data_IF_842651905805
#
_entry.id   IF_842651905805
#
_cell.length_a   1.000
_cell.length_b   1.000
_cell.length_c   1.000
_cell.angle_alpha   90.00
_cell.angle_beta   90.00
_cell.angle_gamma   90.00
#
_symmetry.space_group_name_H-M   'P 1'
#
loop_
_entity.id
_entity.type
_entity.pdbx_description
1 polymer ?
#
# COMPACT_ATOMS: atom_id res chain seq x y z
N UNK A 1 -2.81 2.40 20.81
CA UNK A 1 -2.33 1.18 20.60
C UNK A 1 -3.41 0.04 20.28
N UNK A 2 -2.71 -1.24 19.84
CA UNK A 2 -4.23 -2.10 20.09
C UNK A 2 -4.68 -2.05 21.10
N UNK A 3 -3.97 -2.54 21.78
CA UNK A 3 -5.14 -2.59 23.65
C UNK A 3 -6.05 -1.52 23.65
N UNK A 4 -5.85 -0.11 23.64
CA UNK A 4 -6.59 0.56 23.82
C UNK A 4 -7.66 0.82 22.90
N UNK A 5 -7.94 0.50 21.74
CA UNK A 5 -8.63 0.06 20.33
C UNK A 5 -9.76 -1.08 20.66
N UNK A 6 -8.70 -1.99 21.51
CA UNK A 6 -9.33 -3.70 21.88
C UNK A 6 -10.64 -3.23 22.91
N UNK A 7 -9.71 -2.61 24.23
CA UNK A 7 -10.82 -1.96 25.06
C UNK A 7 -11.92 -1.23 25.11
N UNK A 8 -11.89 -0.46 23.75
CA UNK A 8 -12.78 0.49 23.43
C UNK A 8 -14.28 -0.21 22.37
N UNK A 9 -13.82 -1.37 22.23
CA UNK A 9 -14.33 -2.50 21.41
C UNK A 9 -14.56 -1.90 19.78
N UNK A 10 -13.18 -1.07 19.06
CA UNK A 10 -12.36 -0.55 18.37
C UNK A 10 -12.15 -1.87 17.97
N UNK A 11 -12.27 -2.21 16.59
CA UNK A 11 -11.69 -3.13 15.61
C UNK A 11 -10.04 -2.35 15.39
N UNK A 12 -8.96 -3.24 15.22
CA UNK A 12 -7.44 -3.24 15.56
C UNK A 12 -7.24 -2.06 14.28
N UNK A 13 -5.99 -1.17 14.85
CA UNK A 13 -5.78 -0.52 13.28
C UNK A 13 -5.51 -1.13 12.20
N UNK A 14 -6.12 -1.63 11.04
CA UNK A 14 -5.92 -2.61 9.76
C UNK A 14 -4.54 -2.24 9.35
N UNK A 15 -3.77 -3.22 8.91
CA UNK A 15 -2.29 -3.79 8.29
C UNK A 15 -2.78 -3.99 6.61
N UNK A 16 -4.34 -4.15 6.17
CA UNK A 16 -4.47 -4.17 4.66
C UNK A 16 -4.72 -3.43 4.10
N UNK A 17 -5.67 -4.02 3.14
CA UNK A 17 -5.92 -2.81 2.42
C UNK A 17 -7.48 -1.98 2.48
N UNK A 18 -8.09 -2.32 4.29
CA UNK A 18 -9.15 -1.42 4.68
C UNK A 18 -9.24 -0.42 4.53
N UNK A 19 -8.11 0.52 4.99
CA UNK A 19 -8.09 1.92 4.53
C UNK A 19 -8.35 2.38 3.34
N UNK A 20 -7.94 1.47 2.46
CA UNK A 20 -8.72 2.20 1.34
C UNK A 20 -10.05 1.49 0.51
N UNK A 21 -10.57 0.62 1.05
CA UNK A 21 -11.67 0.11 0.78
C UNK A 21 -12.70 1.64 1.72
N UNK A 22 -12.49 1.11 3.16
CA UNK A 22 -13.43 2.11 3.96
C UNK A 22 -13.54 3.75 3.30
N UNK A 23 -12.28 3.88 2.57
CA UNK A 23 -12.33 5.46 1.96
C UNK A 23 -13.31 5.30 0.48
N UNK A 24 -13.01 4.46 0.02
CA UNK A 24 -13.80 3.80 -1.69
C UNK A 24 -15.55 4.10 -1.03
N UNK A 25 -15.75 2.77 0.06
CA UNK A 25 -17.00 2.69 0.42
C UNK A 25 -17.33 4.35 1.06
N UNK A 26 -16.78 5.17 1.19
CA UNK A 26 -17.23 6.27 2.08
C UNK A 26 -17.51 7.36 0.51
N UNK A 27 -17.28 7.19 -0.20
CA UNK A 27 -17.12 8.16 -1.66
C UNK A 27 -18.14 7.51 -2.87
N UNK A 28 -18.49 6.25 -2.59
CA UNK A 28 -19.45 5.66 -4.16
C UNK A 28 -19.40 4.29 -3.56
N UNK A 29 -20.66 3.25 -3.88
CA UNK A 29 -20.66 1.87 -4.03
C UNK A 29 -19.48 1.13 -4.83
N UNK A 30 -18.44 0.79 -4.66
CA UNK A 30 -17.67 0.18 -5.54
C UNK A 30 -18.07 -0.99 -6.66
N UNK A 31 -19.17 -1.66 -6.52
CA UNK A 31 -19.62 -2.66 -7.24
C UNK A 31 -21.27 -2.30 -8.10
N UNK A 32 -21.37 -0.93 -8.11
CA UNK A 32 -22.32 -0.27 -9.15
C UNK A 32 -22.16 1.28 -9.68
N UNK A 33 -21.13 1.93 -8.87
CA UNK A 33 -20.26 3.18 -9.37
C UNK A 33 -18.56 3.07 -9.98
N UNK A 34 -18.69 4.20 -10.97
CA UNK A 34 -17.68 4.23 -11.14
C UNK A 34 -16.53 4.82 -9.69
N UNK A 35 -15.74 4.37 -9.39
CA UNK A 35 -14.60 4.44 -8.47
C UNK A 35 -14.14 5.68 -8.88
N UNK A 36 -14.49 6.94 -8.07
CA UNK A 36 -13.57 8.30 -8.54
C UNK A 36 -12.58 8.43 -8.55
N UNK A 37 -11.63 9.52 -8.49
CA UNK A 37 -10.05 9.59 -8.79
C UNK A 37 -9.81 10.17 -7.42
N UNK A 38 -8.70 9.27 -7.09
CA UNK A 38 -8.07 9.42 -5.65
C UNK A 38 -7.26 10.52 -5.64
N UNK A 39 -7.33 11.34 -4.97
CA UNK A 39 -6.24 12.59 -4.84
C UNK A 39 -4.92 11.91 -4.52
N UNK A 40 -3.81 12.80 -5.05
CA UNK A 40 -2.71 12.24 -4.73
C UNK A 40 -1.62 12.32 -3.59
N UNK A 41 -2.41 13.34 -2.61
CA UNK A 41 -1.98 13.29 -1.12
C UNK A 41 -2.70 12.23 -0.38
N UNK A 42 -4.21 11.37 -0.41
CA UNK A 42 -4.24 10.57 -0.61
C UNK A 42 -3.61 8.98 -0.71
N UNK A 43 -3.22 9.15 -2.43
CA UNK A 43 -2.94 7.64 -2.53
C UNK A 43 -1.20 7.86 -1.50
N UNK A 44 -0.32 9.17 -1.79
CA UNK A 44 1.08 9.42 -0.79
C UNK A 44 0.79 9.55 0.76
N UNK A 45 -0.12 8.80 1.63
CA UNK A 45 -1.09 8.52 2.55
C UNK A 45 -0.95 7.09 3.14
N UNK A 46 -1.55 6.41 1.56
CA UNK A 46 -1.72 5.31 1.85
C UNK A 46 -0.47 4.76 1.30
N UNK A 47 0.19 4.94 0.80
CA UNK A 47 1.67 4.54 0.36
C UNK A 47 2.75 4.53 1.36
N UNK A 48 2.26 5.55 2.04
CA UNK A 48 3.20 5.70 3.64
C UNK A 48 2.69 4.36 4.46
N UNK A 49 1.55 3.97 4.43
CA UNK A 49 0.91 3.07 5.80
C UNK A 49 1.40 1.97 5.22
N UNK A 50 2.08 1.07 4.21
CA UNK A 50 2.24 0.23 3.80
C UNK A 50 4.15 0.36 3.67
N UNK A 51 4.86 1.54 3.80
CA UNK A 51 5.82 1.55 4.08
C UNK A 51 6.00 1.51 5.44
N UNK A 52 5.32 1.67 6.19
CA UNK A 52 5.22 1.81 7.91
C UNK A 52 5.26 0.17 8.36
N UNK A 53 4.16 -0.39 7.35
CA UNK A 53 3.91 -1.91 7.62
C UNK A 53 5.26 -2.71 7.68
N UNK A 54 6.14 -2.31 6.27
CA UNK A 54 7.10 -3.18 5.96
C UNK A 54 8.80 -2.95 6.84
N UNK A 55 8.29 -1.68 7.38
CA UNK A 55 9.52 -1.15 8.26
C UNK A 55 9.01 -1.74 9.79
N UNK A 56 8.10 -1.72 10.16
CA UNK A 56 7.20 -2.44 11.22
C UNK A 56 7.82 -4.39 11.33
N UNK A 57 7.27 -4.73 10.04
CA UNK A 57 7.96 -6.11 10.20
C UNK A 57 8.85 -6.55 9.97
N UNK A 58 10.09 -5.83 9.26
CA UNK A 58 10.83 -6.50 8.93
C UNK A 58 12.22 -6.38 9.80
N UNK A 59 12.15 -5.19 10.19
CA UNK A 59 13.28 -3.85 11.05
C UNK A 59 13.62 -3.21 9.82
N UNK A 60 13.33 -2.78 8.46
CA UNK A 60 14.45 -2.65 7.48
C UNK A 60 13.74 -1.48 7.28
N UNK A 61 14.60 -0.53 6.79
CA UNK A 61 14.42 1.18 6.65
C UNK A 61 13.70 0.90 4.87
N UNK A 62 12.86 1.22 4.27
CA UNK A 62 12.00 1.01 3.05
C UNK A 62 12.90 2.31 2.14
N UNK A 63 13.62 1.81 1.19
CA UNK A 63 14.39 2.65 0.40
C UNK A 63 13.95 3.13 -0.80
N UNK A 64 13.28 4.36 -0.96
CA UNK A 64 12.36 5.26 -1.92
C UNK A 64 13.51 5.22 -2.91
N UNK A 65 12.80 4.92 -4.05
CA UNK A 65 13.49 5.27 -5.60
C UNK A 65 13.79 6.24 -5.93
N UNK A 66 14.56 7.05 -6.80
CA UNK A 66 15.74 7.99 -7.02
C UNK A 66 14.64 8.75 -7.85
N UNK A 67 13.99 10.26 -7.41
CA UNK A 67 13.13 10.27 -8.53
C UNK A 67 14.04 10.79 -10.03
N UNK A 68 12.55 10.47 -10.72
CA UNK A 68 12.79 10.43 -12.00
C UNK A 68 13.07 8.82 -12.52
N UNK A 69 13.43 8.12 -11.99
CA UNK A 69 13.14 6.33 -12.21
C UNK A 69 12.52 6.29 -12.85
N UNK A 70 12.43 5.18 -13.93
CA UNK A 70 11.18 4.91 -14.53
C UNK A 70 10.49 3.73 -13.82
N UNK A 71 9.37 3.99 -13.59
CA UNK A 71 8.54 2.59 -12.63
C UNK A 71 8.14 1.45 -13.60
N UNK A 72 8.32 1.41 -14.39
CA UNK A 72 8.29 -0.02 -15.26
C UNK A 72 9.59 -0.69 -15.36
N UNK A 73 10.55 0.11 -15.71
CA UNK A 73 11.98 -0.40 -15.79
C UNK A 73 12.20 -1.04 -14.39
N UNK A 74 12.24 -0.30 -13.46
CA UNK A 74 12.23 -0.85 -11.88
C UNK A 74 11.29 -1.85 -11.39
N UNK A 75 9.75 -1.91 -11.94
CA UNK A 75 9.68 -3.57 -11.68
C UNK A 75 9.81 -4.20 -12.23
N UNK A 76 10.38 -4.16 -13.96
CA UNK A 76 10.92 -5.22 -14.21
C UNK A 76 12.11 -5.60 -14.23
N UNK A 77 12.57 -4.44 -13.38
CA UNK A 77 14.14 -5.33 -12.75
C UNK A 77 14.25 -6.30 -11.70
N UNK A 78 13.12 -5.34 -10.78
CA UNK A 78 13.03 -6.22 -9.26
C UNK A 78 12.45 -7.72 -9.78
N UNK A 79 11.50 -7.75 -10.68
CA UNK A 79 10.56 -9.25 -10.52
C UNK A 79 11.78 -10.28 -11.27
N UNK A 80 12.78 -9.91 -12.60
CA UNK A 80 13.35 -10.71 -13.24
C UNK A 80 14.73 -10.51 -11.97
N UNK A 81 15.02 -10.05 -11.03
CA UNK A 81 16.40 -10.35 -9.92
C UNK A 81 15.41 -11.35 -8.77
N UNK A 82 14.52 -11.07 -8.77
CA UNK A 82 13.71 -11.72 -7.74
C UNK A 82 13.36 -13.30 -8.17
N UNK A 83 12.86 -13.43 -9.64
CA UNK A 83 12.23 -14.60 -10.28
C UNK A 83 12.91 -15.14 -11.60
N UNK A 84 14.08 -15.51 -11.63
CA UNK A 84 14.53 -15.23 -12.85
C UNK A 84 14.27 -16.40 -13.61
N UNK A 85 13.57 -17.73 -13.43
CA UNK A 85 12.80 -18.44 -13.57
C UNK A 85 12.01 -18.28 -14.88
N UNK A 86 11.33 -16.73 -14.69
CA UNK A 86 10.09 -16.55 -14.93
C UNK A 86 10.59 -15.25 -16.39
N UNK A 87 11.67 -14.76 -16.20
CA UNK A 87 12.13 -13.45 -17.03
C UNK A 87 13.33 -13.91 -17.80
N UNK A 88 14.06 -14.92 -17.97
CA UNK A 88 15.17 -15.18 -18.31
C UNK A 88 14.44 -16.22 -19.73
N UNK A 89 15.03 -15.94 -20.44
CA UNK A 89 15.24 -15.85 -22.65
C UNK A 89 16.05 -16.63 -22.22
#
# INVERSE_FOLDING_TARGET
SYEERLSQGKDPESLDKEFLRLWIAAHCDPYKDPIPDIPDETLAEFSAKYIRLYEQVTGLDFQKPKAGEPIRGRVEASLTKALPEYFSK
#
